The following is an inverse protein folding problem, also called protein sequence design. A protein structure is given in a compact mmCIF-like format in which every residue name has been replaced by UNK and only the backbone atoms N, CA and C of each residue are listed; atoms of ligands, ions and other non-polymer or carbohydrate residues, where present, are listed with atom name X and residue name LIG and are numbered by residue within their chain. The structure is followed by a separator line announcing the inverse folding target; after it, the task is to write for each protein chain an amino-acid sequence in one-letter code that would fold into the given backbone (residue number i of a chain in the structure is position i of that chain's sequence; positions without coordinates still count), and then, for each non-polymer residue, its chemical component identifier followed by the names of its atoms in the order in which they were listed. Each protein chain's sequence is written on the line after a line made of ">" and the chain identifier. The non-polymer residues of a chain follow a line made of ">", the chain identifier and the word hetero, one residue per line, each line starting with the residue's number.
data_IF_882648881432
#
_entry.id   IF_882648881432
#
_cell.length_a   1.000
_cell.length_b   1.000
_cell.length_c   1.000
_cell.angle_alpha   90.00
_cell.angle_beta   90.00
_cell.angle_gamma   90.00
#
_symmetry.space_group_name_H-M   'P 1'
#
loop_
_entity.id
_entity.type
_entity.pdbx_description
1 polymer ?
#
# COMPACT_ATOMS: atom_id res chain seq x y z
N UNK A 1 -69.85 32.99 42.19
CA UNK A 1 -69.41 31.39 41.12
C UNK A 1 -68.34 31.93 40.62
N UNK A 2 -67.20 31.69 40.72
CA UNK A 2 -65.70 30.96 39.81
C UNK A 2 -64.89 30.31 40.59
N UNK A 3 -64.90 29.29 39.44
CA UNK A 3 -64.35 27.82 39.43
C UNK A 3 -63.19 27.95 38.80
N UNK A 4 -61.97 28.47 39.95
CA UNK A 4 -60.66 27.66 39.19
C UNK A 4 -60.33 26.28 39.12
N UNK A 5 -59.42 25.77 37.66
CA UNK A 5 -59.30 24.81 37.73
C UNK A 5 -57.76 25.09 37.58
N UNK A 6 -57.40 23.89 38.46
CA UNK A 6 -55.55 23.48 38.69
C UNK A 6 -55.47 22.69 37.55
N UNK A 7 -54.21 22.90 36.70
CA UNK A 7 -53.48 21.72 36.12
C UNK A 7 -52.28 21.31 36.45
N UNK A 8 -52.16 20.01 36.51
CA UNK A 8 -50.81 19.11 37.10
C UNK A 8 -49.85 18.99 36.12
N UNK A 9 -48.62 19.73 36.68
CA UNK A 9 -47.37 19.65 36.01
C UNK A 9 -47.29 18.37 35.79
N UNK A 10 -46.67 17.85 34.34
CA UNK A 10 -46.08 16.46 34.46
C UNK A 10 -44.60 16.96 34.02
N UNK A 11 -43.84 16.01 34.79
CA UNK A 11 -42.22 15.94 34.99
C UNK A 11 -41.87 14.72 33.73
N UNK A 12 -41.49 15.87 32.70
CA UNK A 12 -40.75 14.42 31.75
C UNK A 12 -39.32 13.68 32.37
N UNK A 13 -39.17 12.79 32.28
CA UNK A 13 -37.90 12.01 32.81
C UNK A 13 -37.37 11.78 31.62
N UNK A 14 -36.28 12.73 30.72
CA UNK A 14 -35.69 12.18 29.30
C UNK A 14 -34.76 10.95 30.19
N UNK A 15 -34.91 9.82 29.48
CA UNK A 15 -34.18 9.26 29.48
C UNK A 15 -32.79 9.19 28.63
N UNK A 16 -31.49 9.63 29.38
CA UNK A 16 -30.48 9.37 28.37
C UNK A 16 -30.03 8.14 27.85
N UNK A 17 -30.09 7.80 26.92
CA UNK A 17 -29.82 6.13 26.55
C UNK A 17 -28.20 6.57 26.33
N UNK A 18 -27.40 6.06 27.03
CA UNK A 18 -25.90 6.55 27.48
C UNK A 18 -25.35 5.06 26.16
N UNK A 19 -25.29 5.79 24.60
CA UNK A 19 -24.77 4.97 23.62
C UNK A 19 -23.24 4.28 24.28
N UNK A 20 -23.09 3.29 24.77
CA UNK A 20 -21.75 2.51 24.83
C UNK A 20 -20.99 2.53 23.65
N UNK A 21 -20.59 3.68 23.15
CA UNK A 21 -19.52 3.52 22.18
C UNK A 21 -18.00 2.69 22.52
N UNK A 22 -18.14 1.54 21.77
CA UNK A 22 -16.83 0.65 21.97
C UNK A 22 -15.67 1.78 21.24
N UNK A 23 -14.56 2.41 22.22
CA UNK A 23 -13.58 3.18 21.34
C UNK A 23 -12.93 2.25 20.13
N UNK A 24 -13.02 2.80 19.11
CA UNK A 24 -12.34 1.97 17.78
C UNK A 24 -11.16 1.32 18.50
N UNK A 25 -10.28 0.43 18.39
CA UNK A 25 -8.86 -0.09 18.47
C UNK A 25 -7.74 1.04 18.17
N UNK A 26 -7.08 1.28 19.30
CA UNK A 26 -5.56 2.05 18.44
C UNK A 26 -5.47 1.06 17.68
N UNK A 27 -4.75 1.65 16.69
CA UNK A 27 -3.85 1.40 15.65
C UNK A 27 -2.43 0.84 16.03
N UNK A 28 -1.94 -0.42 15.58
CA UNK A 28 -0.81 -0.57 16.27
C UNK A 28 0.56 0.38 15.21
N UNK A 29 1.13 0.47 16.57
CA UNK A 29 2.58 0.99 16.02
C UNK A 29 3.62 -0.17 15.47
N UNK A 30 4.10 -0.74 14.44
CA UNK A 30 4.94 -1.60 13.77
C UNK A 30 6.60 -1.16 14.13
N UNK A 31 7.02 -1.97 13.87
CA UNK A 31 8.35 -1.74 13.85
C UNK A 31 8.85 -1.93 12.53
N UNK A 32 8.46 -2.45 11.71
CA UNK A 32 8.87 -2.44 10.06
C UNK A 32 7.70 -2.99 9.32
N UNK A 33 7.57 -2.26 8.79
CA UNK A 33 6.14 -2.30 7.36
C UNK A 33 6.79 -2.65 6.21
N UNK A 34 6.28 -3.82 5.45
CA UNK A 34 6.82 -3.74 3.66
C UNK A 34 5.50 -4.10 3.28
N UNK A 35 5.55 -3.03 2.34
CA UNK A 35 4.84 -2.61 0.91
C UNK A 35 5.12 -3.01 -0.07
N UNK A 36 4.18 -4.17 -0.85
CA UNK A 36 5.05 -5.00 -2.31
C UNK A 36 4.09 -4.21 -2.94
N UNK A 37 4.00 -3.49 -3.91
CA UNK A 37 2.93 -3.27 -5.08
C UNK A 37 3.74 -4.08 -6.54
N UNK A 38 2.82 -5.31 -6.36
CA UNK A 38 2.91 -6.06 -7.91
C UNK A 38 1.74 -5.07 -8.99
N UNK A 39 1.92 -5.09 -9.73
CA UNK A 39 1.10 -4.93 -11.46
C UNK A 39 -0.41 -5.47 -11.81
N UNK A 40 -0.70 -4.66 -12.21
CA UNK A 40 -2.22 -4.58 -13.01
C UNK A 40 -2.76 -6.17 -13.31
N UNK A 41 -3.72 -6.44 -12.41
CA UNK A 41 -4.78 -7.44 -12.31
C UNK A 41 -5.77 -7.00 -11.55
N UNK A 42 -6.85 -7.35 -12.31
CA UNK A 42 -8.61 -7.56 -11.72
C UNK A 42 -8.28 -8.68 -10.68
N UNK A 43 -9.04 -8.01 -9.45
CA UNK A 43 -9.32 -8.73 -8.01
C UNK A 43 -9.35 -10.04 -8.27
N UNK A 44 -10.54 -10.60 -9.44
CA UNK A 44 -10.67 -12.30 -9.41
C UNK A 44 -10.40 -12.92 -10.34
N UNK A 45 -9.35 -12.57 -11.14
CA UNK A 45 -7.69 -13.09 -11.26
C UNK A 45 -7.24 -13.53 -10.63
N UNK A 46 -6.70 -12.95 -9.27
CA UNK A 46 -5.68 -13.06 -8.36
C UNK A 46 -6.52 -14.38 -7.08
N UNK A 47 -7.79 -13.67 -6.42
CA UNK A 47 -7.99 -14.37 -5.40
C UNK A 47 -8.94 -15.35 -5.47
N UNK A 48 -8.30 -16.69 -4.35
CA UNK A 48 -8.67 -17.65 -5.21
C UNK A 48 -8.13 -18.76 -6.44
N UNK A 49 -7.59 -18.10 -7.32
CA UNK A 49 -6.99 -18.64 -8.68
C UNK A 49 -6.43 -19.66 -8.10
N UNK A 50 -5.98 -20.70 -9.28
CA UNK A 50 -5.12 -21.98 -9.02
C UNK A 50 -3.48 -21.28 -9.66
N UNK A 51 -3.42 -20.24 -10.18
CA UNK A 51 -2.15 -19.26 -10.95
C UNK A 51 -1.58 -18.49 -10.03
N UNK A 52 -2.69 -18.19 -8.77
CA UNK A 52 -1.99 -17.31 -7.45
C UNK A 52 -1.68 -17.98 -6.35
N UNK A 53 -1.44 -19.54 -5.88
CA UNK A 53 -1.43 -20.14 -4.65
C UNK A 53 -0.72 -19.14 -3.69
N UNK A 54 0.03 -18.08 -3.56
CA UNK A 54 0.48 -17.82 -2.38
C UNK A 54 -0.23 -16.46 -2.13
N UNK A 55 -0.78 -15.66 -3.10
CA UNK A 55 -1.55 -14.32 -2.74
C UNK A 55 -3.04 -15.04 -2.19
N UNK A 56 -3.36 -15.88 -3.06
CA UNK A 56 -4.89 -16.41 -2.27
C UNK A 56 -4.39 -16.97 -0.86
N UNK A 57 -3.23 -17.65 -0.36
CA UNK A 57 -2.71 -18.34 1.02
C UNK A 57 -2.99 -16.91 1.82
N UNK A 58 -2.03 -15.72 1.19
CA UNK A 58 -2.00 -14.45 1.93
C UNK A 58 -3.39 -14.25 2.57
N UNK A 59 -4.44 -14.09 1.81
CA UNK A 59 -5.77 -14.26 1.46
C UNK A 59 -7.01 -14.58 2.38
N UNK A 60 -6.47 -15.87 2.80
CA UNK A 60 -7.37 -16.62 3.46
C UNK A 60 -6.63 -16.44 4.74
N UNK A 61 -5.18 -15.84 5.37
CA UNK A 61 -4.88 -15.90 6.59
C UNK A 61 -3.97 -14.68 6.92
N UNK A 62 -5.00 -13.57 6.42
CA UNK A 62 -4.77 -12.11 6.62
C UNK A 62 -6.01 -11.10 6.42
N UNK A 63 -5.95 -9.92 6.43
CA UNK A 63 -6.96 -9.17 6.32
C UNK A 63 -6.94 -9.19 4.74
N UNK A 64 -8.36 -9.54 3.99
CA UNK A 64 -8.69 -9.25 2.80
C UNK A 64 -9.26 -8.00 2.72
N UNK A 65 -9.00 -7.05 1.76
CA UNK A 65 -10.06 -6.15 1.47
C UNK A 65 -10.62 -6.51 0.07
N UNK A 66 -12.10 -7.08 0.05
CA UNK A 66 -12.69 -7.34 -0.91
C UNK A 66 -13.35 -6.02 -1.36
N UNK A 67 -13.24 -4.77 -1.68
CA UNK A 67 -13.35 -3.62 -1.96
C UNK A 67 -12.61 -2.53 -2.10
N UNK A 68 -11.51 -3.19 -2.50
CA UNK A 68 -10.30 -1.72 -2.66
C UNK A 68 -9.46 -1.68 -4.18
N UNK A 69 -9.53 -0.67 -4.67
CA UNK A 69 -9.72 0.10 -5.40
C UNK A 69 -7.99 0.82 -5.83
N UNK A 70 -7.90 0.93 -7.06
CA UNK A 70 -6.96 1.80 -7.68
C UNK A 70 -6.95 3.38 -7.66
N UNK A 71 -6.54 4.25 -8.03
CA UNK A 71 -6.74 5.32 -7.83
C UNK A 71 -7.57 5.82 -9.57
N UNK A 72 -6.60 5.86 -10.84
CA UNK A 72 -6.59 6.03 -11.91
C UNK A 72 -6.01 5.09 -12.59
N UNK A 73 -5.79 5.25 -14.05
CA UNK A 73 -5.35 4.61 -15.26
C UNK A 73 -4.39 5.81 -15.51
N UNK A 74 -2.98 5.51 -16.01
CA UNK A 74 -2.18 4.09 -15.48
C UNK A 74 -1.64 4.13 -14.56
N UNK A 75 -0.84 2.78 -14.85
CA UNK A 75 -0.33 2.51 -13.50
C UNK A 75 0.81 3.71 -12.84
N UNK A 76 1.38 4.46 -12.98
CA UNK A 76 2.34 5.56 -12.35
C UNK A 76 1.92 6.04 -11.58
N UNK A 77 0.95 6.74 -11.84
CA UNK A 77 -0.38 7.51 -11.11
C UNK A 77 -0.44 6.87 -9.49
N UNK A 78 -1.16 5.58 -9.22
CA UNK A 78 -1.44 5.19 -8.23
C UNK A 78 -0.25 4.67 -7.70
N UNK A 79 0.97 4.36 -8.14
CA UNK A 79 2.69 4.71 -6.90
C UNK A 79 2.55 5.72 -6.61
N UNK A 80 2.26 7.04 -7.20
CA UNK A 80 2.71 8.34 -6.91
C UNK A 80 1.62 8.10 -5.89
N UNK A 81 0.48 7.82 -6.09
CA UNK A 81 -1.16 8.23 -5.08
C UNK A 81 -0.56 7.68 -3.38
N UNK A 82 -0.04 6.52 -4.08
CA UNK A 82 -0.02 5.71 -2.85
C UNK A 82 0.85 6.43 -1.48
N UNK A 83 2.01 6.64 -2.11
CA UNK A 83 3.40 7.28 -1.96
C UNK A 83 3.46 8.53 -1.29
N UNK A 84 2.53 10.30 -1.87
CA UNK A 84 2.65 11.43 -1.50
C UNK A 84 0.76 11.68 -1.62
N UNK A 85 0.03 10.99 -1.57
CA UNK A 85 -1.92 11.09 -1.60
C UNK A 85 -1.92 12.03 -2.49
N UNK A 86 -1.25 12.15 -3.52
CA UNK A 86 -1.59 12.95 -4.94
C UNK A 86 -0.63 12.49 -6.29
N UNK A 87 -1.25 12.55 -7.44
CA UNK A 87 -0.72 12.47 -8.67
C UNK A 87 0.24 13.32 -9.23
N UNK A 88 0.20 14.29 -8.60
CA UNK A 88 1.64 15.31 -8.66
C UNK A 88 1.83 15.76 -10.10
N UNK A 89 0.48 15.68 -10.93
CA UNK A 89 0.46 16.21 -12.52
C UNK A 89 0.74 15.26 -13.14
N UNK A 90 1.04 14.05 -12.67
CA UNK A 90 1.42 12.79 -13.86
C UNK A 90 0.09 11.86 -14.37
N UNK A 91 -0.03 12.04 -15.62
CA UNK A 91 -1.36 11.95 -15.77
C UNK A 91 -1.16 10.46 -17.18
N UNK A 92 -0.06 10.05 -17.19
CA UNK A 92 0.34 9.14 -17.93
C UNK A 92 1.57 8.16 -17.14
N UNK A 93 2.19 7.22 -17.85
CA UNK A 93 3.30 6.64 -17.95
C UNK A 93 4.39 7.51 -18.51
N UNK A 94 4.77 8.50 -17.61
CA UNK A 94 5.83 8.97 -18.77
C UNK A 94 7.21 8.70 -17.66
N UNK A 95 8.55 9.28 -18.29
CA UNK A 95 9.56 9.02 -18.28
C UNK A 95 9.96 10.32 -17.25
N UNK A 96 9.58 10.66 -15.98
CA UNK A 96 10.31 11.52 -14.97
C UNK A 96 11.99 11.99 -14.91
N UNK A 97 12.56 11.15 -15.43
CA UNK A 97 14.16 11.86 -15.44
C UNK A 97 14.49 13.29 -15.32
N UNK A 98 15.18 13.35 -14.55
CA UNK A 98 15.82 14.67 -14.34
C UNK A 98 14.36 15.49 -13.52
N UNK A 99 13.21 15.21 -13.38
CA UNK A 99 12.76 15.65 -12.38
C UNK A 99 12.19 15.02 -11.20
N UNK A 100 12.53 16.26 -9.94
CA UNK A 100 12.24 16.07 -8.23
C UNK A 100 11.56 16.87 -8.12
N UNK A 101 10.41 16.35 -7.69
CA UNK A 101 9.28 16.51 -6.69
C UNK A 101 9.96 16.94 -5.17
N UNK A 102 8.81 18.07 -4.65
CA UNK A 102 9.24 19.13 -3.49
C UNK A 102 8.46 18.66 -2.55
N UNK A 103 7.13 17.89 -2.73
CA UNK A 103 5.66 17.86 -2.28
C UNK A 103 5.63 16.98 -1.01
N UNK A 104 5.42 17.13 -0.31
CA UNK A 104 4.91 16.34 0.98
C UNK A 104 4.83 14.64 0.34
N UNK A 105 5.29 13.80 1.13
CA UNK A 105 5.66 11.91 0.76
C UNK A 105 5.21 11.37 2.15
N UNK A 106 5.16 10.24 2.72
CA UNK A 106 4.89 9.22 3.61
C UNK A 106 6.73 9.55 3.80
N UNK A 107 7.49 9.13 3.09
CA UNK A 107 8.88 8.44 3.20
C UNK A 107 9.51 9.72 4.04
N UNK A 108 9.85 11.21 3.33
CA UNK A 108 9.87 12.40 4.63
C UNK A 108 9.35 12.22 5.93
N UNK A 109 7.93 12.29 5.53
CA UNK A 109 6.53 12.38 6.81
C UNK A 109 7.44 11.39 7.99
N UNK A 110 7.96 10.38 7.56
CA UNK A 110 8.51 9.24 8.59
C UNK A 110 10.00 9.87 8.56
N UNK A 111 10.40 10.55 8.36
CA UNK A 111 12.18 10.94 8.81
C UNK A 111 11.88 11.52 9.42
N UNK A 112 11.19 12.77 9.38
CA UNK A 112 10.46 14.17 10.06
C UNK A 112 10.23 13.42 11.46
N UNK A 113 9.70 12.15 11.73
CA UNK A 113 8.77 11.52 13.05
C UNK A 113 10.11 11.46 13.86
N UNK A 114 11.33 11.02 13.35
CA UNK A 114 12.53 10.03 14.00
C UNK A 114 12.50 8.72 13.05
N UNK A 115 11.24 8.11 12.33
CA UNK A 115 11.46 6.79 11.78
C UNK A 115 12.31 6.54 10.63
N UNK A 116 12.08 5.84 10.18
CA UNK A 116 12.96 4.95 8.91
C UNK A 116 12.53 4.97 7.73
N UNK A 117 13.08 5.25 6.39
CA UNK A 117 12.16 4.64 4.98
C UNK A 117 13.14 3.95 4.19
N UNK A 118 13.12 3.22 3.84
CA UNK A 118 13.86 2.48 1.80
C UNK A 118 12.64 1.85 1.44
N UNK A 119 13.24 2.49 0.08
CA UNK A 119 12.62 1.30 -1.30
C UNK A 119 13.83 0.76 -1.85
N UNK A 120 13.14 -0.65 -2.11
CA UNK A 120 13.85 -1.99 -2.76
C UNK A 120 13.06 -1.75 -4.40
N UNK A 121 14.03 -1.99 -4.83
CA UNK A 121 13.95 -2.60 -6.48
C UNK A 121 14.72 -3.80 -7.25
N UNK A 122 13.54 -4.50 -7.77
CA UNK A 122 14.36 -6.07 -8.02
C UNK A 122 15.43 -5.97 -8.98
N UNK A 123 15.61 -5.12 -10.31
CA UNK A 123 16.47 -4.88 -10.89
C UNK A 123 17.44 -3.44 -10.50
N UNK A 124 16.88 -2.24 -10.26
CA UNK A 124 17.55 -1.39 -9.83
C UNK A 124 19.37 -1.54 -9.93
N UNK A 125 19.85 -1.17 -10.93
CA UNK A 125 21.43 -1.20 -10.86
C UNK A 125 22.16 -0.62 -9.96
N UNK A 126 21.92 0.21 -9.03
CA UNK A 126 22.76 0.78 -8.40
C UNK A 126 21.83 2.10 -7.11
N UNK A 127 22.52 1.78 -6.07
CA UNK A 127 22.03 2.77 -5.56
C UNK A 127 21.37 4.39 -5.77
N UNK A 128 20.12 4.59 -5.40
CA UNK A 128 19.68 6.05 -6.02
C UNK A 128 19.64 5.74 -7.74
N UNK A 129 19.09 5.03 -8.21
CA UNK A 129 19.40 4.82 -9.57
C UNK A 129 18.15 5.80 -10.28
N UNK A 130 18.45 6.94 -12.00
CA UNK A 130 17.79 7.65 -11.36
C UNK A 130 16.67 7.69 -13.29
N UNK A 131 17.63 6.62 -13.95
CA UNK A 131 17.30 6.84 -14.94
C UNK A 131 15.83 5.73 -15.59
N UNK A 132 15.22 5.82 -16.39
CA UNK A 132 14.30 5.80 -16.46
C UNK A 132 13.45 4.13 -16.71
N UNK A 133 14.76 3.44 -17.38
CA UNK A 133 14.34 1.89 -17.61
C UNK A 133 16.42 1.52 -17.43
N UNK A 134 16.11 -0.03 -16.88
CA UNK A 134 17.62 -0.42 -16.66
C UNK A 134 17.38 -1.84 -17.04
N UNK A 135 18.16 -2.50 -17.81
CA UNK A 135 18.44 -3.85 -18.56
C UNK A 135 17.09 -4.61 -18.97
N UNK A 136 17.53 -5.00 -20.28
CA UNK A 136 16.59 -5.66 -21.16
C UNK A 136 16.16 -7.49 -20.45
N UNK A 137 15.40 -7.29 -20.44
CA UNK A 137 14.17 -9.31 -20.13
C UNK A 137 14.74 -9.92 -21.70
N UNK A 138 15.37 -10.83 -21.10
CA UNK A 138 15.41 -12.21 -21.85
C UNK A 138 14.16 -12.58 -22.23
N UNK A 139 13.14 -12.68 -21.35
CA UNK A 139 11.75 -13.01 -21.52
C UNK A 139 11.04 -12.25 -23.00
N UNK A 140 10.85 -10.88 -22.40
CA UNK A 140 10.00 -10.25 -23.06
C UNK A 140 10.33 -8.88 -23.90
N UNK A 141 11.61 -9.13 -24.28
CA UNK A 141 12.24 -7.92 -24.95
C UNK A 141 12.20 -6.33 -24.25
N UNK A 142 11.05 -6.44 -23.22
CA UNK A 142 10.86 -5.13 -22.77
C UNK A 142 12.08 -4.83 -21.61
N UNK A 143 11.80 -3.78 -20.56
CA UNK A 143 12.95 -3.49 -19.97
C UNK A 143 12.25 -4.22 -18.51
N UNK A 144 13.25 -4.57 -17.42
CA UNK A 144 13.19 -5.18 -16.59
C UNK A 144 13.14 -4.02 -15.19
N UNK A 145 13.55 -3.04 -14.92
CA UNK A 145 13.50 -2.09 -14.06
C UNK A 145 13.01 -1.08 -14.62
N UNK A 146 11.72 -0.21 -14.56
CA UNK A 146 10.94 0.61 -14.52
C UNK A 146 10.94 1.31 -13.17
N UNK A 147 11.68 2.74 -13.56
CA UNK A 147 11.46 4.00 -12.58
C UNK A 147 9.99 4.40 -12.17
N UNK A 148 9.27 3.88 -13.46
CA UNK A 148 7.84 4.50 -12.88
C UNK A 148 7.23 3.67 -11.75
N UNK A 149 7.47 2.80 -11.58
CA UNK A 149 6.84 1.56 -10.29
C UNK A 149 7.79 1.90 -8.99
N UNK A 150 8.52 3.17 -8.84
CA UNK A 150 9.66 3.36 -7.78
C UNK A 150 9.28 4.92 -7.36
N UNK A 151 8.08 5.21 -6.66
CA UNK A 151 7.55 6.80 -6.32
C UNK A 151 8.48 7.50 -5.86
N UNK A 152 8.99 6.69 -4.80
CA UNK A 152 10.04 7.38 -4.13
C UNK A 152 11.68 8.25 -4.70
N UNK A 153 11.76 7.49 -5.82
CA UNK A 153 12.88 7.89 -6.76
C UNK A 153 12.79 9.56 -7.12
N UNK A 154 11.57 9.77 -7.12
CA UNK A 154 10.89 11.61 -7.80
C UNK A 154 11.12 12.19 -6.45
N UNK A 155 11.51 12.13 -5.29
CA UNK A 155 11.59 12.74 -3.79
C UNK A 155 13.51 12.70 -3.94
N UNK A 156 14.22 11.84 -4.58
CA UNK A 156 15.56 11.96 -4.34
C UNK A 156 16.25 13.31 -4.27
N UNK A 157 16.39 13.89 -3.46
CA UNK A 157 17.15 15.33 -3.31
C UNK A 157 17.24 15.86 -1.94
N UNK A 158 17.50 17.35 -1.55
CA UNK A 158 17.67 17.77 -0.72
C UNK A 158 16.39 19.02 -0.65
N UNK A 159 16.02 19.19 0.79
CA UNK A 159 15.06 19.94 1.23
C UNK A 159 13.65 19.13 2.17
N UNK A 160 12.97 19.81 2.77
CA UNK A 160 12.27 18.98 3.89
C UNK A 160 11.06 18.09 3.42
N UNK A 161 11.12 17.75 1.86
CA UNK A 161 10.36 16.42 1.79
C UNK A 161 10.95 15.48 0.68
N UNK A 162 12.63 15.80 0.67
CA UNK A 162 13.19 15.34 0.00
C UNK A 162 14.27 14.14 0.46
N UNK A 163 14.93 13.54 0.30
CA UNK A 163 15.92 12.30 1.19
C UNK A 163 16.59 11.60 -0.17
N UNK A 164 17.94 11.74 0.56
CA UNK A 164 19.23 11.49 -0.01
C UNK A 164 18.90 10.14 -1.08
N UNK A 165 20.04 9.81 -1.66
CA UNK A 165 19.60 8.44 -2.56
C UNK A 165 19.93 7.35 -1.97
N UNK A 166 20.64 7.53 -0.93
CA UNK A 166 21.10 5.83 -0.06
C UNK A 166 19.37 5.63 0.40
N UNK A 167 18.54 6.00 0.07
CA UNK A 167 16.80 5.55 0.63
C UNK A 167 16.43 4.68 -0.59
N UNK A 168 16.94 4.86 -1.73
CA UNK A 168 16.69 3.84 -2.82
C UNK A 168 17.96 3.18 -3.27
N UNK A 169 17.16 1.85 -2.96
CA UNK A 169 18.28 0.64 -2.77
C UNK A 169 17.91 -0.49 -4.05
N UNK A 170 18.82 -0.60 -4.37
CA UNK A 170 18.93 -2.81 -5.25
C UNK A 170 18.32 -3.61 -4.61
N UNK A 171 17.87 -4.18 -4.54
CA UNK A 171 16.73 -5.50 -3.98
C UNK A 171 17.98 -6.38 -3.30
N UNK A 172 19.13 -6.41 -4.53
CA UNK A 172 20.27 -7.00 -3.64
C UNK A 172 20.76 -6.62 -2.07
N UNK A 173 20.31 -5.46 -1.39
CA UNK A 173 20.79 -4.37 -0.36
C UNK A 173 19.91 -5.56 0.75
N UNK A 174 18.37 -6.13 0.32
CA UNK A 174 17.28 -6.49 0.92
C UNK A 174 17.87 -7.13 2.08
N UNK A 175 17.37 -7.02 3.27
CA UNK A 175 18.39 -7.51 4.60
C UNK A 175 17.94 -9.04 4.73
N UNK A 176 18.92 -10.31 4.84
CA UNK A 176 17.94 -11.78 5.31
C UNK A 176 17.97 -11.34 7.12
N UNK A 177 18.31 -10.55 7.66
CA UNK A 177 17.65 -10.54 8.95
C UNK A 177 17.27 -8.81 8.97
N UNK A 178 15.95 -9.38 9.31
CA UNK A 178 14.75 -8.36 9.57
C UNK A 178 14.50 -7.23 10.09
N UNK A 179 15.17 -7.79 11.35
CA UNK A 179 15.59 -6.39 12.35
C UNK A 179 16.25 -5.21 12.37
N UNK A 180 17.18 -5.35 10.99
CA UNK A 180 17.33 -4.40 9.89
C UNK A 180 17.04 -3.66 9.19
N UNK A 181 15.43 -3.80 8.91
CA UNK A 181 14.63 -3.25 7.95
C UNK A 181 14.18 -1.83 8.36
N UNK A 182 14.05 -0.87 7.30
CA UNK A 182 13.62 0.53 8.01
C UNK A 182 12.33 -0.05 8.73
N UNK A 183 11.19 1.53 9.37
CA UNK A 183 10.45 1.63 9.64
C UNK A 183 8.73 0.83 8.49
N UNK A 184 9.15 1.83 7.29
CA UNK A 184 8.70 1.54 6.36
C UNK A 184 9.41 0.88 4.55
N UNK A 185 9.09 -0.21 4.35
CA UNK A 185 10.07 -0.49 3.16
C UNK A 185 8.77 -0.70 1.90
N UNK A 186 9.56 -0.24 0.72
CA UNK A 186 8.55 -0.37 -0.43
C UNK A 186 9.36 -1.48 -0.71
N UNK A 187 8.89 -2.40 -1.62
CA UNK A 187 9.41 -3.04 -2.07
C UNK A 187 8.71 -3.53 -3.99
N UNK A 188 9.60 -3.61 -5.05
CA UNK A 188 9.26 -3.15 -6.05
C UNK A 188 9.66 -4.35 -7.34
N UNK A 189 9.03 -6.12 -7.19
CA UNK A 189 9.45 -6.67 -8.17
C UNK A 189 9.58 -6.10 -9.53
N UNK A 190 10.54 -6.40 -10.48
CA UNK A 190 10.80 -5.88 -12.08
C UNK A 190 9.54 -6.82 -13.16
N UNK A 191 10.03 -5.95 -14.03
CA UNK A 191 8.67 -6.39 -15.07
C UNK A 191 8.84 -8.03 -15.87
N UNK A 192 9.47 -8.73 -15.38
CA UNK A 192 9.11 -9.93 -15.69
C UNK A 192 8.28 -10.87 -14.44
N UNK A 193 8.53 -10.27 -12.97
CA UNK A 193 7.81 -10.79 -11.82
C UNK A 193 6.74 -9.92 -11.50
N UNK A 194 6.50 -8.52 -11.62
CA UNK A 194 5.50 -7.99 -11.43
C UNK A 194 4.16 -8.23 -11.78
N UNK A 195 3.77 -9.32 -12.36
CA UNK A 195 2.87 -9.75 -13.17
C UNK A 195 2.00 -9.26 -14.31
N UNK A 196 2.78 -8.09 -14.91
CA UNK A 196 2.04 -7.03 -16.07
C UNK A 196 2.46 -7.50 -17.24
N UNK A 197 3.91 -8.33 -17.17
CA UNK A 197 4.75 -7.97 -18.69
C UNK A 197 4.96 -9.32 -19.60
N UNK A 198 4.32 -10.12 -19.61
CA UNK A 198 4.31 -11.48 -20.35
C UNK A 198 3.18 -11.52 -21.89
N UNK A 199 3.79 -11.58 -23.05
CA UNK A 199 3.41 -12.33 -24.07
C UNK A 199 2.20 -13.35 -24.17
N UNK A 200 1.66 -13.06 -24.77
CA UNK A 200 0.00 -13.97 -24.93
C UNK A 200 0.24 -15.71 -25.57
N UNK A 201 -0.80 -16.31 -25.30
CA UNK A 201 -1.92 -16.15 -24.31
C UNK A 201 -2.22 -16.60 -23.24
N UNK A 202 -2.79 -15.67 -22.31
CA UNK A 202 -3.27 -16.10 -20.78
C UNK A 202 -2.16 -15.60 -19.80
N UNK A 203 -2.97 -14.87 -19.36
CA UNK A 203 -2.70 -13.76 -17.70
C UNK A 203 -1.98 -14.80 -16.51
N UNK A 204 -2.41 -15.46 -16.75
CA UNK A 204 -2.12 -17.01 -15.83
C UNK A 204 -0.67 -17.39 -15.86
N UNK A 205 0.41 -16.84 -16.86
CA UNK A 205 2.05 -17.35 -16.73
C UNK A 205 2.27 -16.10 -15.86
N UNK A 206 2.03 -15.14 -16.27
CA UNK A 206 2.31 -13.63 -15.59
C UNK A 206 2.01 -13.94 -14.12
N UNK A 207 0.71 -13.93 -13.75
CA UNK A 207 0.53 -14.24 -12.09
C UNK A 207 1.44 -15.45 -11.76
N UNK A 208 1.49 -16.26 -12.12
CA UNK A 208 2.36 -17.45 -11.64
C UNK A 208 3.87 -17.02 -11.38
N UNK A 209 4.06 -16.83 -12.28
CA UNK A 209 5.79 -16.12 -12.28
C UNK A 209 5.87 -14.91 -11.06
N UNK A 210 5.11 -13.98 -10.80
CA UNK A 210 5.19 -13.51 -9.46
C UNK A 210 4.46 -13.53 -8.00
N UNK A 211 3.20 -14.77 -8.16
CA UNK A 211 3.15 -15.54 -7.20
C UNK A 211 3.99 -15.98 -6.96
N UNK A 212 5.44 -17.02 -7.08
CA UNK A 212 6.71 -17.66 -7.21
C UNK A 212 7.37 -16.67 -6.54
N UNK A 213 7.38 -15.36 -7.53
CA UNK A 213 8.49 -14.58 -6.90
C UNK A 213 7.96 -13.98 -5.57
N UNK A 214 7.65 -13.64 -5.33
CA UNK A 214 6.34 -13.20 -3.85
C UNK A 214 6.54 -14.46 -2.60
N UNK A 215 6.43 -15.51 -2.92
CA UNK A 215 6.45 -16.09 -2.57
C UNK A 215 7.83 -16.52 -1.71
N UNK A 216 9.07 -16.48 -2.63
CA UNK A 216 10.29 -16.61 -2.93
C UNK A 216 10.74 -16.01 -2.05
N UNK A 217 10.66 -14.93 -2.24
CA UNK A 217 10.96 -13.02 -1.58
C UNK A 217 10.41 -12.87 -0.42
N UNK A 218 9.32 -12.84 -0.16
CA UNK A 218 8.88 -12.42 0.76
C UNK A 218 8.15 -13.30 2.34
N UNK A 219 7.77 -14.91 1.29
CA UNK A 219 7.19 -15.53 2.26
C UNK A 219 8.18 -15.55 4.16
N UNK A 220 9.34 -15.52 3.64
CA UNK A 220 10.19 -15.71 4.75
C UNK A 220 9.92 -13.99 6.32
N UNK A 221 9.55 -13.16 5.45
CA UNK A 221 8.87 -11.79 5.79
C UNK A 221 7.75 -12.10 6.50
N UNK A 222 6.78 -12.68 5.65
CA UNK A 222 5.27 -12.70 6.17
C UNK A 222 5.19 -13.46 7.34
N UNK A 223 6.25 -14.68 7.65
CA UNK A 223 6.05 -15.80 8.21
C UNK A 223 6.53 -14.64 9.70
N UNK A 224 7.71 -14.30 10.03
CA UNK A 224 8.64 -13.91 10.65
C UNK A 224 7.50 -12.52 11.13
N UNK A 225 6.80 -11.65 10.39
CA UNK A 225 6.11 -10.47 10.95
C UNK A 225 5.33 -10.61 12.08
N UNK A 226 4.02 -12.00 11.54
CA UNK A 226 3.07 -12.16 12.86
C UNK A 226 3.51 -12.35 14.12
N UNK A 227 5.31 -12.24 14.54
CA UNK A 227 5.58 -12.85 16.05
C UNK A 227 6.69 -10.73 16.15
N UNK A 228 6.73 -10.35 15.76
CA UNK A 228 8.04 -8.98 15.53
C UNK A 228 7.15 -8.07 15.41
N UNK A 229 6.31 -7.48 15.93
CA UNK A 229 5.16 -6.37 15.49
C UNK A 229 5.38 -5.39 13.96
N UNK A 230 5.18 -6.55 13.40
CA UNK A 230 5.56 -6.26 11.79
C UNK A 230 4.37 -6.55 10.94
N UNK A 231 4.15 -5.99 9.63
CA UNK A 231 3.42 -5.48 8.98
C UNK A 231 3.32 -6.14 7.56
N UNK A 232 3.08 -7.09 6.84
CA UNK A 232 3.25 -6.91 5.35
C UNK A 232 1.93 -6.80 4.62
N UNK A 233 2.27 -5.52 3.53
CA UNK A 233 0.86 -4.99 2.53
C UNK A 233 1.36 -5.66 1.32
N UNK A 234 0.43 -6.41 0.67
CA UNK A 234 0.42 -6.88 -0.35
C UNK A 234 -0.65 -6.10 -1.39
N UNK A 235 -0.41 -5.43 -2.28
CA UNK A 235 -1.59 -5.02 -3.37
C UNK A 235 -1.05 -4.62 -4.70
N UNK A 236 -1.69 -4.33 -5.39
CA UNK A 236 -1.25 -3.77 -6.97
C UNK A 236 -1.75 -2.10 -7.38
N UNK A 237 -1.17 -1.75 -8.31
CA UNK A 237 -1.20 -0.36 -8.72
C UNK A 237 -2.41 -0.35 -9.03
N UNK A 238 -3.34 -1.26 -10.05
CA UNK A 238 -4.37 -1.06 -11.08
C UNK A 238 -4.86 -2.19 -11.51
N UNK A 239 -6.35 -2.43 -11.95
CA UNK A 239 -6.87 -3.64 -12.50
C UNK A 239 -6.70 -3.36 -14.25
N UNK A 240 -6.96 -4.50 -14.75
CA UNK A 240 -6.80 -4.76 -15.97
C UNK A 240 -7.69 -4.40 -16.81
N UNK A 241 -8.96 -4.42 -16.70
CA UNK A 241 -10.18 -3.76 -17.14
C UNK A 241 -10.40 -2.58 -17.63
N UNK A 242 -9.29 -1.19 -17.64
CA UNK A 242 -9.41 -0.11 -17.73
C UNK A 242 -10.58 0.51 -17.72
N UNK A 243 -11.52 -0.03 -16.50
CA UNK A 243 -13.02 0.19 -16.05
C UNK A 243 -12.81 1.51 -14.99
N UNK A 244 -13.62 2.15 -14.65
CA UNK A 244 -14.05 2.82 -13.90
C UNK A 244 -14.14 2.41 -12.82
N UNK A 245 -13.76 1.12 -12.42
CA UNK A 245 -14.06 0.23 -11.31
C UNK A 245 -12.69 0.21 -10.61
N UNK A 246 -11.82 -0.49 -11.80
CA UNK A 246 -10.67 -0.41 -10.90
C UNK A 246 -10.08 -1.31 -10.06
N UNK A 247 -10.55 -2.17 -9.64
CA UNK A 247 -10.56 -2.99 -8.35
C UNK A 247 -9.73 -3.97 -7.91
N UNK A 248 -8.33 -3.57 -7.43
CA UNK A 248 -7.45 -4.57 -7.02
C UNK A 248 -7.59 -5.70 -5.99
N UNK A 249 -6.42 -6.48 -5.79
CA UNK A 249 -6.21 -7.06 -4.43
C UNK A 249 -5.38 -6.06 -3.30
N UNK A 250 -5.93 -6.41 -2.07
CA UNK A 250 -5.02 -5.83 -1.48
C UNK A 250 -5.44 -6.69 -0.30
N UNK A 251 -4.14 -6.60 0.38
CA UNK A 251 -3.83 -7.90 1.77
C UNK A 251 -3.03 -7.35 2.58
N UNK A 252 -3.91 -6.96 3.43
CA UNK A 252 -2.48 -7.51 5.54
C UNK A 252 -2.33 -8.50 5.95
N UNK A 253 -1.04 -8.42 6.04
CA UNK A 253 -0.76 -10.16 6.87
C UNK A 253 0.50 -9.93 7.54
N UNK A 254 0.85 -10.46 9.15
CA UNK A 254 1.49 -9.80 10.18
C UNK A 254 1.10 -10.26 11.80
N UNK A 255 1.30 -9.22 12.46
CA UNK A 255 0.67 -9.31 13.83
C UNK A 255 0.09 -8.17 13.98
N UNK A 256 -0.68 -8.55 15.27
CA UNK A 256 -1.80 -7.67 15.25
C UNK A 256 -3.12 -7.52 14.21
N UNK A 257 -2.92 -8.35 13.18
CA UNK A 257 -3.91 -8.52 11.89
C UNK A 257 -5.26 -9.76 12.19
N UNK A 258 -6.56 -8.59 12.15
CA UNK A 258 -7.35 -9.73 12.40
C UNK A 258 -7.77 -10.67 10.76
N UNK A 259 -7.65 -11.68 10.33
CA UNK A 259 -8.08 -12.63 10.04
C UNK A 259 -9.28 -12.28 9.13
N UNK A 260 -9.50 -12.36 8.24
CA UNK A 260 -11.37 -12.00 7.36
C UNK A 260 -10.80 -11.27 6.39
N UNK A 261 -12.23 -10.95 5.86
CA UNK A 261 -13.18 -10.05 4.52
C UNK A 261 -13.42 -9.09 5.15
N UNK A 262 -13.22 -7.69 4.34
CA UNK A 262 -13.47 -6.39 4.61
C UNK A 262 -13.67 -5.85 3.76
N UNK A 263 -15.16 -5.35 3.30
CA UNK A 263 -15.69 -4.99 2.29
C UNK A 263 -16.05 -3.41 2.77
N UNK A 264 -15.34 -3.15 3.21
CA UNK A 264 -15.68 -1.35 2.93
C UNK A 264 -14.42 -0.57 1.56
N UNK A 265 -15.23 0.51 1.21
CA UNK A 265 -14.33 0.45 -0.04
C UNK A 265 -13.51 1.55 0.25
N UNK A 266 -12.27 1.18 -0.17
CA UNK A 266 -11.14 1.43 0.11
C UNK A 266 -10.02 1.95 -1.47
N UNK A 267 -9.07 2.48 -1.28
CA UNK A 267 -8.30 2.95 -2.43
C UNK A 267 -6.69 2.97 -1.80
N UNK A 268 -5.74 3.67 -2.87
CA UNK A 268 -4.59 3.75 -2.24
C UNK A 268 -4.40 4.86 -0.95
N UNK A 269 -5.16 5.56 -1.11
CA UNK A 269 -5.27 6.74 -0.40
C UNK A 269 -5.74 6.26 1.44
N UNK A 270 -6.61 5.13 1.20
CA UNK A 270 -6.82 4.71 2.59
C UNK A 270 -5.91 4.00 3.61
N UNK A 271 -4.82 3.43 2.09
CA UNK A 271 -3.48 2.72 2.98
C UNK A 271 -2.37 3.57 3.12
N UNK A 272 -2.23 4.63 2.56
CA UNK A 272 -1.49 5.52 3.08
C UNK A 272 -1.74 6.15 4.28
N UNK A 273 -3.25 6.96 4.09
CA UNK A 273 -3.98 7.43 5.67
C UNK A 273 -3.18 6.32 6.68
N UNK A 274 -3.96 4.99 6.32
CA UNK A 274 -3.46 4.14 7.78
C UNK A 274 -2.15 4.39 7.94
N UNK A 275 -1.21 4.14 6.75
CA UNK A 275 0.30 3.96 7.09
C UNK A 275 0.52 5.56 7.73
N UNK A 276 0.17 6.64 7.54
CA UNK A 276 0.40 7.96 7.92
C UNK A 276 -0.35 8.13 9.70
N UNK A 277 -1.69 7.76 10.01
CA UNK A 277 -1.92 7.16 11.07
C UNK A 277 -1.30 5.92 12.72
N UNK A 278 -0.89 5.28 11.89
CA UNK A 278 0.28 4.80 12.59
C UNK A 278 1.29 5.12 13.39
N UNK A 279 1.98 5.90 12.51
CA UNK A 279 3.32 6.67 12.92
C UNK A 279 2.66 8.04 13.04
N UNK A 280 1.46 8.69 13.30
CA UNK A 280 1.43 9.89 13.73
C UNK A 280 1.83 10.84 13.20
N UNK A 281 2.06 10.40 11.70
CA UNK A 281 1.93 11.48 10.48
C UNK A 281 1.48 13.04 10.13
N UNK A 282 1.75 13.88 9.86
CA UNK A 282 0.85 14.82 9.03
C UNK A 282 0.09 13.53 8.21
N UNK A 283 -1.26 13.85 7.96
CA UNK A 283 -1.93 13.80 6.50
C UNK A 283 -1.90 15.08 5.92
N UNK A 284 -1.22 15.44 4.79
CA UNK A 284 -0.45 16.40 4.43
C UNK A 284 -1.21 16.36 2.73
N UNK A 285 -2.18 15.19 2.27
CA UNK A 285 -2.92 15.45 1.05
C UNK A 285 -4.23 15.91 1.56
N UNK A 286 -4.93 15.98 0.57
CA UNK A 286 -6.44 16.55 0.40
C UNK A 286 -7.39 15.92 -0.38
N UNK A 287 -6.98 14.32 -0.55
CA UNK A 287 -7.61 13.09 -1.02
C UNK A 287 -8.69 13.11 0.31
N UNK A 288 -9.54 11.90 -0.16
CA UNK A 288 -10.64 10.82 0.64
C UNK A 288 -9.98 10.40 1.10
N UNK A 289 -9.87 10.02 1.89
CA UNK A 289 -9.39 8.33 2.72
C UNK A 289 -9.47 8.02 3.82
N UNK A 290 -10.17 7.44 4.41
CA UNK A 290 -10.56 6.84 5.65
C UNK A 290 -9.46 5.72 6.31
N UNK A 291 -8.83 6.15 7.73
CA UNK A 291 -8.19 5.22 8.08
C UNK A 291 -8.73 3.55 8.59
N UNK A 292 -8.03 2.98 7.90
CA UNK A 292 -8.86 1.42 8.32
C UNK A 292 -8.38 1.09 9.39
N UNK A 293 -9.76 0.69 10.33
CA UNK A 293 -9.38 0.39 12.13
C UNK A 293 -9.96 -0.64 12.43
N UNK A 294 -10.71 -1.46 12.18
CA UNK A 294 -11.28 -2.87 12.06
C UNK A 294 -10.47 -3.91 11.78
N UNK A 295 -9.57 -3.69 10.87
CA UNK A 295 -8.46 -4.86 11.10
C UNK A 295 -7.73 -5.51 11.76
N UNK A 296 -7.38 -4.64 12.86
CA UNK A 296 -6.41 -4.43 14.13
C UNK A 296 -7.19 -5.36 15.27
N UNK A 297 -6.12 -5.92 15.87
CA UNK A 297 -6.89 -7.01 17.35
C UNK A 297 -6.81 -6.11 18.22
#
# INVERSE_FOLDING_TARGET
>A
MKYLLSLPALAALACLSFVNYKPAPELPTYKHVIVVVEENHDYSALIGSPNSPYISWLSEHGALFTDSHGVTHPSQANYIALFSGGLQGVVADECLEGKTFTTPNLGAALISKGFTFKGFAQTMPSVGFLSCYYKTSTLTGQALYGRKHCPWVNWQGTGPNNFPASLSQPMTAFPSDYNKLPTVAFVIPDMDYDMHNIGVPGDAAAIQRGDKWLKANIAKYAEWAKTHDSLLIVTFDEDDSRTSANQIPTIFYGAHVKIGKYSEHITHYNVLHTLEAMFKLPADDKQSGAVINDVWE
#
